data_IF_098047943003
#
_entry.id   IF_098047943003
#
_cell.length_a   1.000
_cell.length_b   1.000
_cell.length_c   1.000
_cell.angle_alpha   90.00
_cell.angle_beta   90.00
_cell.angle_gamma   90.00
#
_symmetry.space_group_name_H-M   'P 1'
#
loop_
_entity.id
_entity.type
_entity.pdbx_description
1 polymer ?
#
# COMPACT_ATOMS: atom_id res chain seq x y z
N UNK A 1 -36.54 -21.91 -5.49
CA UNK A 1 -35.03 -21.65 -5.19
C UNK A 1 -35.16 -23.43 -4.55
N UNK A 2 -35.76 -24.30 -5.49
CA UNK A 2 -35.89 -25.89 -5.21
C UNK A 2 -35.65 -26.57 -5.99
N UNK A 3 -34.48 -27.89 -5.72
CA UNK A 3 -34.75 -29.31 -6.35
C UNK A 3 -33.40 -29.38 -7.55
N UNK A 4 -32.74 -28.60 -7.94
CA UNK A 4 -31.41 -29.65 -8.88
C UNK A 4 -30.62 -30.49 -7.84
N UNK A 5 -30.67 -30.33 -6.39
CA UNK A 5 -29.56 -31.16 -6.08
C UNK A 5 -30.22 -32.39 -5.87
N UNK A 6 -31.40 -33.25 -5.72
CA UNK A 6 -32.42 -33.90 -5.38
C UNK A 6 -32.12 -35.02 -6.99
N UNK A 7 -31.87 -34.60 -8.12
CA UNK A 7 -31.88 -35.20 -9.12
C UNK A 7 -29.99 -35.94 -9.00
N UNK A 8 -29.07 -35.40 -8.99
CA UNK A 8 -28.02 -35.92 -8.72
C UNK A 8 -27.75 -37.32 -7.65
N UNK A 9 -28.53 -37.34 -7.23
CA UNK A 9 -28.84 -38.71 -5.61
C UNK A 9 -29.30 -39.79 -6.09
N UNK A 10 -30.41 -39.55 -6.69
CA UNK A 10 -31.19 -40.43 -7.70
C UNK A 10 -30.91 -41.40 -8.49
N UNK A 11 -29.67 -40.45 -9.39
CA UNK A 11 -29.12 -41.16 -10.54
C UNK A 11 -27.96 -41.72 -9.73
N UNK A 12 -27.05 -41.62 -8.96
CA UNK A 12 -26.07 -42.61 -8.09
C UNK A 12 -26.47 -43.88 -7.43
N UNK A 13 -27.76 -43.53 -6.86
CA UNK A 13 -28.49 -44.97 -6.79
C UNK A 13 -29.17 -46.22 -7.94
N UNK A 14 -29.58 -45.29 -8.62
CA UNK A 14 -29.51 -46.23 -10.17
C UNK A 14 -28.19 -46.65 -10.29
N UNK A 15 -27.37 -46.01 -10.36
CA UNK A 15 -26.11 -46.95 -11.00
C UNK A 15 -24.98 -47.54 -9.74
N UNK A 16 -25.98 -47.68 -8.86
CA UNK A 16 -25.26 -48.71 -7.74
C UNK A 16 -23.84 -47.99 -7.32
N UNK A 17 -24.07 -46.46 -7.21
CA UNK A 17 -22.52 -46.18 -7.44
C UNK A 17 -22.38 -46.28 -5.30
N UNK A 18 -21.57 -46.23 -4.39
CA UNK A 18 -21.64 -45.64 -3.21
C UNK A 18 -21.09 -44.29 -3.16
N UNK A 19 -22.23 -43.87 -2.62
CA UNK A 19 -22.51 -42.18 -2.40
C UNK A 19 -21.82 -41.68 -1.12
N UNK A 20 -20.55 -41.80 -0.75
CA UNK A 20 -19.72 -41.60 -0.31
C UNK A 20 -19.47 -39.97 -0.43
N UNK A 21 -20.31 -39.30 -0.65
CA UNK A 21 -20.64 -37.34 -0.85
C UNK A 21 -19.09 -37.29 0.78
N UNK A 22 -17.94 -36.90 0.10
CA UNK A 22 -17.24 -36.10 1.04
C UNK A 22 -17.97 -34.87 1.72
N UNK A 23 -18.16 -34.60 2.99
CA UNK A 23 -18.72 -33.43 3.57
C UNK A 23 -18.25 -32.17 2.70
N UNK A 24 -18.77 -31.48 2.14
CA UNK A 24 -18.44 -29.99 1.52
C UNK A 24 -17.45 -29.71 2.47
N UNK A 25 -16.09 -29.02 1.90
CA UNK A 25 -14.96 -28.29 2.52
C UNK A 25 -15.63 -27.21 3.01
N UNK A 26 -15.82 -26.74 4.32
CA UNK A 26 -16.27 -25.38 4.37
C UNK A 26 -14.72 -25.19 4.85
N UNK A 27 -14.17 -24.26 3.81
CA UNK A 27 -13.02 -23.28 3.87
C UNK A 27 -13.46 -22.63 4.82
N UNK A 28 -12.88 -22.36 6.33
CA UNK A 28 -12.63 -21.37 7.50
C UNK A 28 -11.85 -20.30 6.82
N UNK A 29 -13.00 -19.37 6.03
CA UNK A 29 -11.80 -18.38 5.72
C UNK A 29 -11.18 -17.75 6.86
N UNK A 30 -9.88 -17.86 7.02
CA UNK A 30 -9.24 -17.42 8.36
C UNK A 30 -9.81 -16.05 8.70
N UNK A 31 -10.37 -16.38 10.16
CA UNK A 31 -10.92 -15.29 11.37
C UNK A 31 -9.16 -14.48 11.23
N UNK A 32 -7.96 -15.27 11.13
CA UNK A 32 -6.73 -14.52 11.06
C UNK A 32 -6.52 -13.46 10.31
N UNK A 33 -6.40 -13.53 8.96
CA UNK A 33 -6.93 -12.37 7.92
C UNK A 33 -7.15 -10.60 8.41
N UNK A 34 -8.24 -11.10 9.30
CA UNK A 34 -8.77 -9.57 10.16
C UNK A 34 -7.99 -9.29 11.01
N UNK A 35 -7.39 -9.60 11.91
CA UNK A 35 -6.46 -9.35 12.71
C UNK A 35 -5.35 -8.87 12.28
N UNK A 36 -4.52 -9.52 11.55
CA UNK A 36 -4.00 -9.44 10.70
C UNK A 36 -4.05 -7.85 10.10
N UNK A 37 -5.09 -7.83 8.90
CA UNK A 37 -5.08 -6.27 8.40
C UNK A 37 -5.46 -5.01 9.63
N UNK A 38 -5.70 -5.41 10.67
CA UNK A 38 -6.40 -4.45 11.77
C UNK A 38 -4.94 -3.83 12.05
N UNK A 39 -4.00 -4.93 12.43
CA UNK A 39 -2.87 -4.57 12.91
C UNK A 39 -1.97 -3.89 11.89
N UNK A 40 -2.40 -4.35 10.37
CA UNK A 40 -1.92 -3.49 9.15
C UNK A 40 -2.23 -2.03 9.00
N UNK A 41 -3.25 -2.38 9.61
CA UNK A 41 -3.67 -0.65 9.02
C UNK A 41 -3.20 0.65 9.98
N UNK A 42 -2.80 0.29 11.33
CA UNK A 42 -2.44 0.65 12.54
C UNK A 42 -1.17 0.76 12.74
N UNK A 43 -0.23 0.03 12.03
CA UNK A 43 1.11 0.30 12.13
C UNK A 43 1.31 1.36 10.76
N UNK A 44 0.71 1.29 9.85
CA UNK A 44 0.59 1.92 8.58
C UNK A 44 0.33 3.51 8.74
N UNK A 45 -0.81 3.92 10.06
CA UNK A 45 -1.18 4.97 10.71
C UNK A 45 -0.24 5.66 11.10
N UNK A 46 0.41 4.86 12.53
CA UNK A 46 1.70 5.32 12.89
C UNK A 46 2.73 5.39 12.28
N UNK A 47 3.25 4.64 11.03
CA UNK A 47 4.58 5.38 10.33
C UNK A 47 3.72 6.62 9.39
N UNK A 48 2.91 6.59 8.52
CA UNK A 48 2.32 7.85 8.22
C UNK A 48 2.28 9.04 9.04
N UNK A 49 1.97 9.00 10.93
CA UNK A 49 2.43 10.34 11.58
C UNK A 49 3.29 10.41 11.73
N UNK A 50 4.34 9.60 11.80
CA UNK A 50 5.71 9.19 12.04
C UNK A 50 6.02 10.87 10.92
N UNK A 51 6.01 10.13 9.48
CA UNK A 51 6.55 10.78 8.53
C UNK A 51 5.79 11.97 8.68
N UNK A 52 4.73 12.22 9.02
CA UNK A 52 3.78 13.52 9.05
C UNK A 52 4.79 14.39 10.12
N UNK A 53 5.15 14.00 11.41
CA UNK A 53 5.78 15.00 11.98
C UNK A 53 7.29 15.26 11.90
N UNK A 54 8.21 14.47 10.96
CA UNK A 54 9.41 14.57 10.67
C UNK A 54 9.41 16.12 9.63
N UNK A 55 8.40 16.25 8.61
CA UNK A 55 7.92 16.86 7.65
C UNK A 55 7.24 18.24 8.33
N UNK A 56 6.34 18.37 9.26
CA UNK A 56 5.66 19.28 9.90
C UNK A 56 6.08 20.91 9.99
N UNK A 57 7.55 20.78 10.08
CA UNK A 57 8.53 22.30 10.38
C UNK A 57 8.30 22.73 8.95
N UNK A 58 8.02 22.10 7.81
CA UNK A 58 8.00 22.75 6.62
C UNK A 58 6.52 23.03 6.40
N UNK A 59 5.45 23.03 7.05
CA UNK A 59 4.15 23.80 7.06
C UNK A 59 4.27 24.63 7.56
N UNK A 60 2.94 25.56 6.89
CA UNK A 60 3.18 27.49 6.96
C UNK A 60 3.26 27.63 7.89
N UNK A 61 2.58 26.94 9.16
CA UNK A 61 1.94 27.99 10.87
C UNK A 61 3.45 27.50 11.22
N UNK A 62 3.95 25.99 11.16
CA UNK A 62 5.64 26.26 11.77
C UNK A 62 6.29 26.84 11.69
N UNK A 63 6.74 27.44 10.19
CA UNK A 63 7.35 28.09 9.27
C UNK A 63 7.23 30.21 9.89
N UNK A 64 6.28 30.08 10.38
CA UNK A 64 5.70 31.61 10.88
C UNK A 64 6.12 31.56 12.55
N UNK A 65 5.83 30.12 13.12
CA UNK A 65 5.62 30.57 14.84
C UNK A 65 7.09 29.53 15.44
N UNK A 66 7.52 28.80 14.75
CA UNK A 66 8.89 27.98 14.91
C UNK A 66 9.91 29.15 15.33
N UNK A 67 11.14 28.42 16.38
CA UNK A 67 12.08 29.59 16.49
C UNK A 67 13.35 29.22 15.34
N UNK A 68 14.41 29.80 14.62
CA UNK A 68 15.00 29.89 13.98
C UNK A 68 16.14 28.75 14.07
N UNK A 69 16.28 28.18 15.64
CA UNK A 69 17.58 27.21 16.02
C UNK A 69 16.61 25.48 16.22
N UNK A 70 15.17 25.77 16.38
CA UNK A 70 14.38 24.34 16.31
C UNK A 70 14.08 23.86 14.68
N UNK A 71 14.00 25.59 14.04
CA UNK A 71 13.61 24.99 12.55
C UNK A 71 15.08 24.38 11.79
N UNK A 72 16.22 24.93 12.12
CA UNK A 72 17.10 24.41 11.95
C UNK A 72 17.88 22.93 12.26
N UNK A 73 17.25 22.79 13.44
CA UNK A 73 17.32 21.38 13.96
C UNK A 73 16.54 20.26 13.29
N UNK A 74 15.33 20.92 13.36
CA UNK A 74 14.25 19.93 12.18
C UNK A 74 14.74 19.90 11.09
N UNK A 75 15.43 20.56 10.26
CA UNK A 75 16.05 21.01 8.85
C UNK A 75 17.32 19.58 8.84
N UNK A 76 18.44 19.72 10.07
CA UNK A 76 19.36 19.09 10.04
C UNK A 76 18.95 17.65 9.92
N UNK A 77 18.08 17.29 11.19
CA UNK A 77 17.46 15.93 11.48
C UNK A 77 16.77 15.53 10.04
N UNK A 78 16.09 15.97 9.75
CA UNK A 78 15.41 15.32 8.27
C UNK A 78 16.46 14.91 7.10
N UNK A 79 17.70 15.89 6.87
CA UNK A 79 18.53 15.72 6.05
C UNK A 79 19.54 14.60 6.02
N UNK A 80 19.70 14.35 8.12
CA UNK A 80 20.45 12.89 7.97
C UNK A 80 19.66 11.80 7.51
N UNK A 81 18.33 11.99 8.15
CA UNK A 81 17.35 10.81 7.34
C UNK A 81 17.28 10.35 6.26
N UNK A 82 17.53 11.85 5.33
CA UNK A 82 17.24 11.38 3.75
C UNK A 82 18.23 11.95 3.37
N UNK A 83 19.73 11.77 3.85
CA UNK A 83 21.27 11.77 3.62
C UNK A 83 21.61 11.64 1.76
N UNK A 84 20.39 10.29 1.23
CA UNK A 84 20.49 10.45 -0.60
C UNK A 84 20.34 11.69 -1.07
N UNK A 85 18.85 11.86 -0.65
CA UNK A 85 18.00 12.88 -1.54
C UNK A 85 18.60 14.80 -0.83
N UNK A 86 18.71 14.64 0.30
CA UNK A 86 18.81 15.80 0.64
C UNK A 86 19.97 16.64 1.24
N UNK A 87 20.61 17.45 0.46
CA UNK A 87 22.22 17.96 0.99
C UNK A 87 22.14 18.78 1.77
N UNK A 88 22.12 18.32 3.49
CA UNK A 88 22.28 19.66 4.22
C UNK A 88 23.04 20.12 4.27
N UNK A 89 24.10 20.47 3.53
CA UNK A 89 25.54 21.21 3.12
C UNK A 89 24.92 22.52 2.62
N UNK A 90 23.83 22.79 1.46
CA UNK A 90 23.00 23.71 1.61
C UNK A 90 21.50 24.28 2.26
N UNK A 91 21.63 25.37 2.31
CA UNK A 91 21.47 26.18 3.79
C UNK A 91 19.48 26.16 3.82
N UNK A 92 18.76 25.41 4.52
CA UNK A 92 17.57 26.07 4.89
C UNK A 92 17.20 27.12 5.19
N UNK A 93 18.23 28.29 6.25
CA UNK A 93 18.09 29.07 7.18
C UNK A 93 17.51 30.36 6.43
N UNK A 94 17.62 30.89 5.39
CA UNK A 94 17.37 32.12 4.61
C UNK A 94 16.40 31.74 3.39
N UNK A 95 15.72 30.58 3.04
CA UNK A 95 14.87 30.27 2.09
C UNK A 95 13.85 30.54 2.20
N UNK A 96 12.73 29.77 3.31
CA UNK A 96 11.40 29.57 3.22
C UNK A 96 10.82 30.71 3.97
N UNK A 97 11.63 31.53 4.94
CA UNK A 97 10.92 33.04 5.27
C UNK A 97 10.62 33.91 4.20
N UNK A 98 11.72 33.97 2.79
CA UNK A 98 11.29 35.22 2.31
C UNK A 98 10.69 35.18 1.08
N UNK A 99 9.93 33.85 0.48
CA UNK A 99 9.27 33.16 -0.46
C UNK A 99 7.69 33.29 0.04
N UNK A 100 7.07 33.36 0.79
CA UNK A 100 5.70 33.57 1.14
C UNK A 100 5.64 34.81 1.78
N UNK A 101 4.62 35.49 0.88
CA UNK A 101 3.95 36.71 1.53
C UNK A 101 2.75 36.65 2.61
N UNK A 102 1.88 35.40 2.62
CA UNK A 102 0.62 34.89 3.04
C UNK A 102 0.82 33.68 3.70
N UNK A 103 1.16 32.74 5.10
CA UNK A 103 1.74 31.83 5.18
C UNK A 103 0.60 30.89 6.50
N UNK A 104 -0.27 31.64 6.68
CA UNK A 104 -0.97 30.78 8.17
C UNK A 104 -1.77 29.77 7.48
N UNK A 105 -1.82 29.19 6.00
CA UNK A 105 -3.07 28.12 5.80
C UNK A 105 -2.78 27.00 4.36
N UNK A 106 -0.96 27.83 4.26
CA UNK A 106 -0.63 27.22 2.92
C UNK A 106 -0.59 25.81 2.94
N UNK A 107 -1.01 24.61 2.43
CA UNK A 107 -0.49 23.44 2.15
C UNK A 107 0.36 23.03 1.28
N UNK A 108 1.39 21.47 1.40
CA UNK A 108 2.65 21.20 0.75
C UNK A 108 2.68 21.54 -0.88
N UNK A 109 1.05 21.01 -1.14
CA UNK A 109 0.98 21.34 -2.88
C UNK A 109 1.30 23.23 -3.04
N UNK A 110 0.22 23.74 -2.44
CA UNK A 110 0.27 25.23 -2.53
C UNK A 110 1.79 25.82 -2.91
N UNK A 111 2.50 25.10 -1.81
CA UNK A 111 4.22 25.47 -1.48
C UNK A 111 4.88 24.93 -2.61
N UNK A 112 4.59 23.79 -3.22
CA UNK A 112 5.22 23.64 -4.48
C UNK A 112 5.07 24.10 -5.72
N UNK A 113 3.61 24.19 -5.47
CA UNK A 113 3.39 25.41 -6.88
C UNK A 113 4.00 26.69 -7.20
N UNK A 114 4.06 27.52 -5.46
CA UNK A 114 4.56 28.92 -5.75
C UNK A 114 6.34 28.79 -5.83
N UNK A 115 7.01 27.52 -5.36
CA UNK A 115 8.69 27.13 -5.69
C UNK A 115 8.67 27.11 -7.42
N UNK A 116 7.93 26.35 -7.78
CA UNK A 116 7.73 26.32 -9.31
C UNK A 116 7.47 27.55 -10.37
N UNK A 117 6.14 28.63 -10.01
CA UNK A 117 6.13 29.62 -10.24
C UNK A 117 6.62 30.50 -10.42
N UNK A 118 7.56 30.77 -9.62
CA UNK A 118 8.73 31.55 -8.90
C UNK A 118 10.16 31.00 -9.05
N UNK A 119 10.19 29.78 -10.01
CA UNK A 119 11.67 29.91 -10.38
C UNK A 119 12.46 29.56 -9.10
N UNK A 120 11.76 28.89 -8.15
CA UNK A 120 13.02 28.95 -6.70
C UNK A 120 13.33 27.45 -6.64
N UNK A 121 12.85 26.75 -7.38
CA UNK A 121 14.15 25.24 -7.59
C UNK A 121 15.22 25.43 -7.66
N UNK A 122 16.35 26.30 -7.89
CA UNK A 122 17.64 26.62 -7.84
C UNK A 122 17.98 27.09 -6.96
N UNK A 123 17.11 27.99 -6.12
CA UNK A 123 17.69 28.60 -5.32
C UNK A 123 17.83 27.76 -3.94
N UNK A 124 16.44 27.13 -4.26
CA UNK A 124 15.98 26.05 -3.04
C UNK A 124 16.11 24.73 -3.19
N UNK A 125 16.67 24.02 -3.62
CA UNK A 125 16.46 22.45 -4.26
C UNK A 125 15.88 21.71 -2.99
N UNK A 126 16.78 21.58 -1.45
CA UNK A 126 16.63 21.24 -0.55
C UNK A 126 15.23 21.16 0.08
N UNK A 127 14.42 21.61 -0.29
CA UNK A 127 13.01 22.50 0.60
C UNK A 127 11.93 21.87 -1.07
N UNK A 128 12.72 22.31 -2.03
CA UNK A 128 11.40 21.46 -3.21
C UNK A 128 11.29 19.89 -3.28
N UNK A 129 12.60 19.28 -3.09
CA UNK A 129 13.04 17.96 -2.64
C UNK A 129 12.41 17.23 -1.38
N UNK A 130 12.56 17.75 -0.63
CA UNK A 130 11.57 17.70 0.74
C UNK A 130 10.21 17.55 1.23
N UNK A 131 9.82 18.65 0.46
CA UNK A 131 7.85 18.49 0.02
C UNK A 131 7.82 17.79 -1.54
N UNK A 132 8.34 17.39 -2.06
CA UNK A 132 8.10 16.13 -3.33
C UNK A 132 8.25 14.76 -2.17
N UNK A 133 9.31 14.41 -1.77
CA UNK A 133 9.35 13.63 -0.90
C UNK A 133 8.42 13.26 -0.08
N UNK A 134 7.60 14.26 0.43
CA UNK A 134 6.42 14.23 1.59
C UNK A 134 5.20 13.99 0.92
N UNK A 135 5.34 14.60 -0.39
CA UNK A 135 3.94 14.24 -1.11
C UNK A 135 3.36 13.11 -2.22
N UNK A 136 4.63 12.28 -2.57
CA UNK A 136 5.03 11.18 -3.11
C UNK A 136 4.49 9.85 -1.79
N UNK A 137 5.33 10.30 -0.93
CA UNK A 137 4.84 8.94 0.07
C UNK A 137 3.08 8.23 0.47
N UNK A 138 2.02 9.14 0.57
CA UNK A 138 0.81 8.19 0.34
C UNK A 138 0.39 7.60 -0.83
N UNK A 139 1.07 7.98 -2.18
CA UNK A 139 0.79 8.03 -3.47
C UNK A 139 1.71 6.83 -3.43
N UNK A 140 3.19 6.43 -3.19
CA UNK A 140 3.54 5.72 -3.27
C UNK A 140 3.22 4.14 -2.27
N UNK A 141 2.45 4.53 -1.37
CA UNK A 141 2.07 3.23 -0.27
C UNK A 141 0.80 2.46 -0.95
N UNK A 142 -0.12 3.25 -1.49
CA UNK A 142 -1.36 3.10 -1.90
C UNK A 142 -1.12 1.86 -3.37
N UNK A 143 -0.20 2.47 -4.06
CA UNK A 143 -0.01 2.21 -4.94
C UNK A 143 0.83 0.62 -5.01
N UNK A 144 1.52 0.43 -4.31
CA UNK A 144 2.41 -0.83 -3.55
C UNK A 144 1.41 -1.73 -2.82
N UNK A 145 0.83 -0.98 -2.36
CA UNK A 145 -0.83 -2.21 -2.01
C UNK A 145 -1.91 -2.54 -2.78
N UNK A 146 -1.84 -1.44 -3.51
CA UNK A 146 -2.96 -2.05 -5.01
C UNK A 146 -2.01 -3.09 -5.88
N UNK A 147 -0.79 -2.93 -6.19
CA UNK A 147 0.03 -4.08 -6.91
C UNK A 147 0.06 -5.50 -5.76
N UNK A 148 0.35 -5.46 -4.97
CA UNK A 148 0.37 -6.31 -3.92
C UNK A 148 -0.85 -7.03 -3.82
N UNK A 149 -1.83 -6.45 -3.86
CA UNK A 149 -3.49 -7.09 -3.89
C UNK A 149 -3.78 -7.42 -5.11
N UNK A 150 -3.04 -7.19 -6.63
CA UNK A 150 -3.06 -7.71 -7.55
C UNK A 150 -2.78 -9.10 -7.67
N UNK A 151 -0.82 -9.21 -6.74
CA UNK A 151 -0.09 -9.95 -7.06
C UNK A 151 -0.62 -11.33 -5.88
N UNK A 152 -1.57 -11.24 -4.93
CA UNK A 152 -2.21 -12.22 -4.48
C UNK A 152 -3.15 -12.49 -4.81
N UNK A 153 -4.50 -12.05 -5.85
CA UNK A 153 -5.09 -12.52 -6.57
C UNK A 153 -4.30 -13.37 -7.63
N UNK A 154 -3.49 -13.12 -8.72
CA UNK A 154 -2.85 -13.67 -9.30
C UNK A 154 -2.38 -15.01 -8.87
N UNK A 155 -1.92 -14.54 -7.93
CA UNK A 155 -1.25 -16.40 -7.02
C UNK A 155 -2.08 -17.06 -6.80
N UNK A 156 -3.26 -16.20 -6.12
CA UNK A 156 -4.28 -17.89 -5.95
C UNK A 156 -5.27 -18.17 -7.37
N UNK A 157 -4.92 -17.54 -8.53
CA UNK A 157 -5.49 -17.71 -9.68
C UNK A 157 -4.77 -19.45 -10.21
N UNK A 158 -3.21 -18.92 -10.00
CA UNK A 158 -2.20 -19.82 -10.64
C UNK A 158 -2.56 -21.44 -8.95
N UNK A 159 -2.63 -20.94 -8.42
CA UNK A 159 -3.18 -22.12 -7.49
C UNK A 159 -4.21 -23.01 -7.94
N UNK A 160 -5.13 -22.32 -8.01
CA UNK A 160 -6.63 -23.29 -8.54
C UNK A 160 -6.53 -24.09 -9.72
N UNK A 161 -5.62 -22.86 -10.57
CA UNK A 161 -5.45 -23.43 -12.07
C UNK A 161 -4.66 -24.86 -11.52
N UNK A 162 -3.45 -24.92 -10.92
CA UNK A 162 -2.48 -26.32 -10.97
C UNK A 162 -3.27 -27.12 -10.40
N UNK A 163 -4.00 -26.87 -9.19
CA UNK A 163 -5.40 -27.87 -8.88
C UNK A 163 -6.19 -28.24 -9.53
N UNK A 164 -6.72 -27.52 -10.53
CA UNK A 164 -7.91 -28.30 -11.27
C UNK A 164 -7.34 -29.58 -12.34
N UNK A 165 -5.80 -28.74 -12.61
CA UNK A 165 -4.96 -29.39 -13.43
C UNK A 165 -4.60 -30.93 -12.99
N UNK A 166 -4.09 -30.77 -12.07
CA UNK A 166 -3.84 -31.94 -11.37
C UNK A 166 -4.86 -32.82 -11.28
N UNK A 167 -6.19 -32.22 -11.21
CA UNK A 167 -7.53 -33.45 -10.89
C UNK A 167 -7.80 -33.66 -12.31
N UNK A 168 -7.52 -33.59 -13.76
CA UNK A 168 -7.80 -33.86 -14.85
C UNK A 168 -6.46 -34.55 -15.06
N UNK A 169 -5.53 -34.21 -15.02
CA UNK A 169 -4.51 -35.02 -15.21
C UNK A 169 -4.84 -37.20 -14.68
N UNK A 170 -5.13 -36.94 -13.55
CA UNK A 170 -5.77 -38.05 -12.21
C UNK A 170 -6.60 -38.90 -12.96
N UNK A 171 -7.38 -37.90 -13.39
CA UNK A 171 -8.99 -37.87 -14.24
C UNK A 171 -8.37 -39.32 -15.85
N UNK A 172 -7.67 -38.75 -16.10
CA UNK A 172 -7.46 -39.47 -17.44
C UNK A 172 -6.74 -40.76 -17.26
N UNK A 173 -5.52 -40.76 -16.16
CA UNK A 173 -5.07 -41.81 -15.78
C UNK A 173 -5.86 -42.58 -15.04
N UNK A 174 -7.05 -42.76 -14.54
CA UNK A 174 -7.85 -43.55 -13.85
C UNK A 174 -9.37 -44.51 -15.12
N UNK A 175 -9.27 -43.15 -15.87
CA UNK A 175 -10.38 -43.89 -16.70
C UNK A 175 -9.26 -44.51 -17.69
N UNK A 176 -7.68 -44.26 -18.20
CA UNK A 176 -7.33 -45.04 -19.52
C UNK A 176 -7.08 -46.58 -18.51
N UNK A 177 -7.30 -46.88 -17.12
CA UNK A 177 -7.10 -48.16 -16.43
C UNK A 177 -8.42 -48.66 -16.25
N UNK A 178 -9.28 -48.43 -16.33
CA UNK A 178 -10.81 -49.38 -16.63
C UNK A 178 -11.21 -49.28 -17.89
N UNK A 179 -10.51 -49.22 -19.21
CA UNK A 179 -10.76 -49.34 -20.30
C UNK A 179 -9.94 -50.38 -20.87
N UNK A 180 -9.04 -51.07 -20.22
CA UNK A 180 -8.37 -52.83 -20.01
C UNK A 180 -9.03 -53.72 -19.54
#
# INVERSE_FOLDING_TARGET
MEDNFTNATKVAEELQISTTLKESRTKKRKRLELYETDDNMTWRYEKIMEISNDFEFLSGHSLTNMNSHDLQKAAADLGLKYNEDINTKKDFKHAVLSILPSIESVTFLNLLQLIHDYKLKESYPNIEIAIRIFLSMPVTTASCERSFSKLKLIKNILKIYNGIREIIKHGHHFNRNRNR
#
